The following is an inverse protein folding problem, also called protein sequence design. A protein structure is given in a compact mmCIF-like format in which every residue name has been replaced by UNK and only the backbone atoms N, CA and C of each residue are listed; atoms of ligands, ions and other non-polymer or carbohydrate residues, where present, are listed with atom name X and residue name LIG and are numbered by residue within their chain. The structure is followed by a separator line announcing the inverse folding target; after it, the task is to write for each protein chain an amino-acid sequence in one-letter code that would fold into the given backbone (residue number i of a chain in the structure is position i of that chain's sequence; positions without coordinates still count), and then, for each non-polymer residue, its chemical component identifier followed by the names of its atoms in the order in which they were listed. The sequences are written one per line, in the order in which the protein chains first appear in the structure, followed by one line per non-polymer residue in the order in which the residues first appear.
data_IF_704573423762
#
_entry.id   IF_704573423762
#
_cell.length_a   1.000
_cell.length_b   1.000
_cell.length_c   1.000
_cell.angle_alpha   90.00
_cell.angle_beta   90.00
_cell.angle_gamma   90.00
#
_symmetry.space_group_name_H-M   'P 1'
#
loop_
_entity.id
_entity.type
_entity.pdbx_description
1 polymer ?
#
# COMPACT_ATOMS: atom_id res chain seq x y z
N UNK A 1 -21.10 -17.54 -21.12
CA UNK A 1 -19.62 -17.54 -20.21
C UNK A 1 -20.11 -16.44 -19.58
N UNK A 2 -19.91 -17.49 -18.13
CA UNK A 2 -20.51 -16.13 -16.97
C UNK A 2 -19.40 -15.15 -16.51
N UNK A 3 -20.04 -13.99 -16.75
CA UNK A 3 -18.98 -13.36 -16.15
C UNK A 3 -17.92 -13.54 -14.48
N UNK A 4 -16.59 -13.49 -15.04
CA UNK A 4 -15.89 -13.96 -14.10
C UNK A 4 -16.06 -12.84 -12.40
N UNK A 5 -15.89 -13.05 -11.50
CA UNK A 5 -16.14 -12.43 -10.39
C UNK A 5 -15.91 -11.01 -10.64
N UNK A 6 -14.35 -10.91 -10.79
CA UNK A 6 -13.42 -9.75 -10.79
C UNK A 6 -14.21 -8.84 -12.16
N UNK A 7 -15.18 -9.51 -13.68
CA UNK A 7 -15.53 -8.95 -14.50
C UNK A 7 -16.85 -8.13 -14.14
N UNK A 8 -17.68 -9.37 -13.06
CA UNK A 8 -18.98 -8.44 -12.84
C UNK A 8 -19.40 -7.77 -11.96
N UNK A 9 -17.79 -7.35 -10.92
CA UNK A 9 -17.78 -6.38 -10.03
C UNK A 9 -17.44 -4.81 -10.77
N UNK A 10 -16.39 -5.24 -11.28
CA UNK A 10 -16.37 -3.93 -12.46
C UNK A 10 -17.34 -3.51 -13.11
N UNK A 11 -18.16 -4.16 -13.77
CA UNK A 11 -19.49 -3.66 -14.39
C UNK A 11 -20.63 -3.27 -13.44
N UNK A 12 -20.55 -3.96 -12.05
CA UNK A 12 -21.16 -2.96 -11.07
C UNK A 12 -21.04 -1.95 -10.68
N UNK A 13 -19.77 -1.39 -10.58
CA UNK A 13 -18.97 0.09 -10.41
C UNK A 13 -19.03 0.58 -11.14
N UNK A 14 -18.77 1.99 -11.11
CA UNK A 14 -18.17 3.15 -11.39
C UNK A 14 -16.84 3.61 -11.56
N UNK A 15 -16.18 3.71 -12.70
CA UNK A 15 -14.72 4.22 -12.37
C UNK A 15 -14.56 6.03 -11.66
N UNK A 16 -14.10 5.72 -10.58
CA UNK A 16 -14.28 7.54 -10.37
C UNK A 16 -12.41 7.96 -10.29
N UNK A 17 -11.19 7.21 -10.47
CA UNK A 17 -10.06 8.02 -11.33
C UNK A 17 -9.66 6.32 -11.72
N UNK A 18 -8.14 6.62 -12.14
CA UNK A 18 -7.52 5.76 -12.94
C UNK A 18 -6.15 5.97 -13.09
N UNK A 19 -5.55 5.09 -12.80
CA UNK A 19 -3.95 5.29 -12.88
C UNK A 19 -3.35 4.05 -13.23
N UNK A 20 -3.23 4.20 -14.66
CA UNK A 20 -2.21 3.51 -15.58
C UNK A 20 -0.59 3.39 -15.58
N UNK A 21 -0.46 2.37 -15.40
CA UNK A 21 1.11 2.20 -15.34
C UNK A 21 1.78 1.04 -15.80
N UNK A 22 3.44 1.17 -15.95
CA UNK A 22 4.02 0.05 -16.83
C UNK A 22 4.42 -0.75 -14.90
N UNK A 23 4.26 -1.92 -15.31
CA UNK A 23 5.20 -3.00 -13.92
C UNK A 23 6.04 -3.11 -14.33
N UNK A 24 7.13 -2.75 -13.25
CA UNK A 24 8.59 -2.59 -13.02
C UNK A 24 9.05 -3.95 -12.36
N UNK A 25 10.41 -4.48 -12.94
CA UNK A 25 11.08 -5.31 -12.50
C UNK A 25 11.44 -5.16 -11.28
N UNK A 26 11.39 -6.90 -10.17
CA UNK A 26 11.78 -6.44 -9.22
C UNK A 26 13.34 -6.91 -9.16
N UNK A 27 14.05 -5.34 -8.87
CA UNK A 27 15.71 -5.96 -8.73
C UNK A 27 15.77 -5.90 -7.40
N UNK A 28 16.71 -6.65 -6.87
CA UNK A 28 17.03 -7.07 -5.36
C UNK A 28 15.65 -7.10 -4.49
N UNK A 29 14.74 -7.43 -4.77
CA UNK A 29 13.75 -7.30 -3.92
C UNK A 29 12.86 -6.00 -3.59
N UNK A 30 13.54 -5.23 -4.48
CA UNK A 30 12.50 -3.70 -4.55
C UNK A 30 12.29 -3.62 -6.09
N UNK A 31 10.83 -3.19 -5.79
CA UNK A 31 10.32 -2.60 -7.01
C UNK A 31 10.84 -1.22 -7.43
N UNK A 32 10.82 -0.38 -6.74
CA UNK A 32 11.57 0.87 -6.19
C UNK A 32 10.84 2.03 -5.75
N UNK A 33 9.58 1.92 -6.04
CA UNK A 33 8.20 2.62 -5.94
C UNK A 33 7.47 2.20 -4.92
N UNK A 34 6.91 3.27 -4.40
CA UNK A 34 5.61 3.11 -3.44
C UNK A 34 3.98 3.77 -4.60
N UNK A 35 2.92 3.54 -4.22
CA UNK A 35 1.33 3.97 -4.38
C UNK A 35 0.81 4.63 -3.79
N UNK A 36 0.38 5.57 -3.91
CA UNK A 36 0.08 6.81 -3.11
C UNK A 36 -1.27 6.67 -3.48
N UNK A 37 -2.53 6.68 -2.93
CA UNK A 37 -3.64 6.53 -3.34
C UNK A 37 -4.74 7.80 -1.57
N UNK A 38 -4.87 9.59 -2.46
CA UNK A 38 -6.14 10.08 -1.54
C UNK A 38 -7.19 9.57 -2.34
N UNK A 39 -8.00 9.69 -0.85
CA UNK A 39 -9.35 9.32 -1.01
C UNK A 39 -10.17 10.69 -1.21
N UNK A 40 -9.85 11.64 -0.96
CA UNK A 40 -10.33 13.47 -0.61
C UNK A 40 -10.40 13.16 -2.11
N UNK A 41 -9.62 13.65 -2.92
CA UNK A 41 -9.28 14.23 -3.73
C UNK A 41 -8.96 13.19 -5.12
N UNK A 42 -8.81 11.81 -4.90
CA UNK A 42 -8.70 10.61 -5.52
C UNK A 42 -7.66 10.14 -6.40
N UNK A 43 -6.43 11.36 -5.77
CA UNK A 43 -5.79 11.13 -6.30
C UNK A 43 -5.01 9.94 -6.51
N UNK A 44 -3.91 9.67 -7.20
CA UNK A 44 -3.18 8.30 -7.35
C UNK A 44 -1.58 8.41 -7.89
N UNK A 45 -0.89 8.26 -7.16
CA UNK A 45 0.75 8.71 -7.71
C UNK A 45 1.44 7.76 -7.65
N UNK A 46 2.94 7.33 -7.91
CA UNK A 46 3.94 6.72 -7.97
C UNK A 46 4.46 7.94 -7.22
N UNK A 47 5.06 6.97 -6.13
CA UNK A 47 6.29 8.10 -5.35
C UNK A 47 7.79 6.70 -5.60
N UNK A 48 8.74 7.68 -5.62
CA UNK A 48 10.35 6.72 -5.32
C UNK A 48 10.65 6.17 -4.63
N UNK A 49 10.68 4.82 -4.11
CA UNK A 49 11.98 4.36 -3.29
C UNK A 49 12.83 4.87 -3.04
N UNK A 50 13.53 5.87 -2.72
CA UNK A 50 14.54 6.24 -3.05
C UNK A 50 15.92 5.37 -1.73
N UNK A 51 17.28 5.31 -2.41
CA UNK A 51 18.01 4.79 -1.88
C UNK A 51 18.31 4.89 -0.71
N UNK A 52 17.98 6.36 0.27
CA UNK A 52 17.95 6.55 1.62
C UNK A 52 17.33 5.81 2.44
N UNK A 53 15.75 5.37 1.91
CA UNK A 53 14.78 4.36 1.90
C UNK A 53 15.17 3.03 2.25
N UNK A 54 15.92 2.44 1.01
CA UNK A 54 16.36 1.09 1.56
C UNK A 54 17.16 0.59 2.51
N UNK A 55 18.08 1.50 2.33
CA UNK A 55 19.53 1.50 3.54
C UNK A 55 19.18 1.61 5.03
N UNK A 56 18.33 3.16 5.11
CA UNK A 56 18.06 3.29 6.26
C UNK A 56 16.50 2.36 7.07
N UNK A 57 15.71 1.77 6.00
CA UNK A 57 14.35 1.29 6.39
C UNK A 57 14.11 0.06 6.08
N UNK A 58 14.79 -0.64 5.05
CA UNK A 58 14.84 -1.97 4.75
C UNK A 58 13.73 -2.62 3.36
N UNK A 59 12.53 -1.83 4.37
CA UNK A 59 10.81 -2.39 3.43
C UNK A 59 10.00 -2.96 5.05
N UNK A 60 8.96 -3.15 4.88
CA UNK A 60 7.89 -3.88 5.27
C UNK A 60 7.59 -2.66 6.44
N UNK A 61 7.56 -2.62 7.33
CA UNK A 61 7.42 -1.77 8.50
C UNK A 61 8.44 -0.86 8.75
N UNK A 62 9.52 -0.69 8.21
CA UNK A 62 10.20 0.67 8.11
C UNK A 62 9.81 1.32 6.93
N UNK A 63 9.27 1.46 5.87
CA UNK A 63 8.64 1.87 4.63
C UNK A 63 7.42 2.15 5.35
N UNK A 64 6.75 1.59 6.36
CA UNK A 64 5.16 2.29 6.40
C UNK A 64 5.50 2.91 7.62
N UNK A 65 6.61 2.74 9.07
CA UNK A 65 6.65 4.20 9.80
C UNK A 65 6.97 5.51 8.77
N UNK A 66 8.41 4.99 7.76
CA UNK A 66 8.95 6.42 7.40
C UNK A 66 7.99 6.93 6.16
N UNK A 67 7.11 6.44 6.03
CA UNK A 67 5.67 7.03 5.48
C UNK A 67 4.97 7.56 6.27
N UNK A 68 4.21 6.81 7.30
CA UNK A 68 3.32 7.20 8.27
C UNK A 68 3.79 8.62 9.05
N UNK A 69 5.11 8.74 8.93
CA UNK A 69 6.26 10.00 9.66
C UNK A 69 5.73 11.04 8.83
N UNK A 70 6.12 10.90 7.17
CA UNK A 70 5.84 11.98 6.49
C UNK A 70 4.97 12.36 6.19
N UNK A 71 4.04 11.60 6.66
CA UNK A 71 1.91 11.80 6.56
C UNK A 71 1.30 12.51 7.37
N UNK A 72 2.22 12.82 9.12
CA UNK A 72 1.56 12.84 9.90
C UNK A 72 2.24 14.23 10.59
N UNK A 73 1.64 14.69 11.58
CA UNK A 73 1.81 15.37 12.49
C UNK A 73 1.79 15.12 13.84
N UNK A 74 2.24 15.66 15.05
CA UNK A 74 2.04 15.69 16.23
C UNK A 74 0.92 15.45 17.00
N UNK A 75 -0.21 16.21 16.13
CA UNK A 75 -1.63 16.69 16.64
C UNK A 75 -2.49 15.71 15.81
N UNK A 76 -2.20 14.81 14.66
CA UNK A 76 -2.53 14.03 13.65
C UNK A 76 -3.46 12.70 14.57
N UNK A 77 -4.80 12.59 14.49
CA UNK A 77 -5.99 11.47 15.23
C UNK A 77 -5.77 10.40 14.12
N UNK A 78 -6.40 9.36 14.74
CA UNK A 78 -6.83 8.21 14.08
C UNK A 78 -7.71 8.78 12.65
N UNK A 79 -8.89 9.48 13.36
CA UNK A 79 -10.08 9.19 12.32
C UNK A 79 -9.47 10.89 11.44
N UNK A 80 -8.40 11.63 11.30
CA UNK A 80 -7.79 12.50 10.40
C UNK A 80 -7.37 11.98 8.84
N UNK A 81 -7.88 13.09 7.98
CA UNK A 81 -7.43 12.66 7.14
C UNK A 81 -6.24 12.54 6.53
N UNK A 82 -5.26 13.08 7.33
CA UNK A 82 -3.53 12.76 6.91
C UNK A 82 -3.27 11.53 7.41
N UNK A 83 -3.94 10.77 8.31
CA UNK A 83 -3.68 9.61 8.74
C UNK A 83 -3.56 8.44 7.92
N UNK A 84 -2.68 8.11 7.45
CA UNK A 84 -2.51 7.09 6.18
C UNK A 84 -2.33 5.97 7.05
N UNK A 85 -3.14 4.99 6.27
CA UNK A 85 -3.10 3.65 6.17
C UNK A 85 -2.25 2.95 5.20
N UNK A 86 -0.69 1.84 5.65
CA UNK A 86 0.11 1.95 5.14
C UNK A 86 0.27 0.52 4.84
N UNK A 87 0.61 -0.09 3.69
CA UNK A 87 0.75 -1.41 3.38
C UNK A 87 1.87 -1.59 2.80
N UNK A 88 3.04 -1.92 3.63
CA UNK A 88 4.27 -2.97 2.76
C UNK A 88 4.77 -4.14 2.85
N UNK A 89 5.12 -5.00 2.35
CA UNK A 89 6.06 -6.12 2.37
C UNK A 89 7.79 -5.84 2.72
N UNK A 90 8.79 -7.02 3.02
CA UNK A 90 9.87 -6.82 2.75
C UNK A 90 10.47 -6.80 1.57
N UNK A 91 11.81 -6.76 1.32
CA UNK A 91 12.43 -6.68 0.24
C UNK A 91 12.49 -8.55 -0.13
N UNK A 92 12.61 -9.35 0.50
CA UNK A 92 11.73 -10.91 0.76
C UNK A 92 10.75 -11.08 0.20
N UNK A 93 10.13 -10.18 -0.11
CA UNK A 93 8.34 -10.12 0.25
C UNK A 93 8.22 -11.02 -1.20
N UNK A 94 7.32 -11.79 -1.27
CA UNK A 94 7.02 -12.84 -2.51
C UNK A 94 7.98 -13.73 -2.99
N UNK A 95 8.95 -13.80 -2.33
CA UNK A 95 10.44 -14.55 -2.54
C UNK A 95 10.10 -16.33 -2.47
N UNK A 96 9.63 -17.11 -3.04
CA UNK A 96 9.29 -18.80 -2.67
C UNK A 96 10.59 -19.42 -2.38
N UNK A 97 11.29 -19.00 -2.57
CA UNK A 97 12.81 -19.66 -2.31
C UNK A 97 12.98 -19.98 -0.70
N UNK A 98 12.51 -18.55 -0.07
CA UNK A 98 12.36 -18.74 1.29
C UNK A 98 10.96 -19.04 2.13
N UNK A 99 11.06 -19.96 3.08
CA UNK A 99 9.21 -19.88 3.79
C UNK A 99 9.25 -18.33 4.53
N UNK A 100 7.85 -18.46 4.39
CA UNK A 100 7.08 -17.05 5.20
C UNK A 100 7.08 -16.24 4.63
N UNK A 101 7.16 -15.77 3.20
CA UNK A 101 7.89 -14.66 3.11
C UNK A 101 6.61 -14.11 2.01
N UNK A 102 5.11 -14.48 2.53
CA UNK A 102 3.85 -13.88 2.08
C UNK A 102 3.32 -12.98 3.28
N UNK A 103 4.32 -12.10 3.77
CA UNK A 103 3.97 -11.20 4.96
C UNK A 103 4.03 -9.71 4.32
N UNK A 104 2.82 -9.23 4.31
CA UNK A 104 2.27 -7.56 4.79
C UNK A 104 2.32 -7.09 5.99
N UNK A 105 3.24 -6.22 6.34
CA UNK A 105 2.55 -4.95 7.55
C UNK A 105 1.65 -4.04 7.07
N UNK A 106 0.93 -3.43 8.06
CA UNK A 106 0.26 -2.55 8.07
C UNK A 106 0.04 -1.50 9.42
N UNK A 107 0.17 -0.45 8.71
CA UNK A 107 0.46 0.28 9.88
C UNK A 107 0.10 1.77 9.54
N UNK A 108 -1.09 2.28 10.79
CA UNK A 108 -1.92 3.62 11.05
C UNK A 108 -1.42 4.44 12.53
N UNK A 109 -2.19 5.55 12.91
CA UNK A 109 -2.08 5.43 14.14
C UNK A 109 -3.80 5.06 14.39
N UNK A 110 -3.37 4.26 15.80
CA UNK A 110 -4.12 3.39 15.93
C UNK A 110 -5.87 4.06 16.52
N UNK A 111 -6.80 3.57 16.72
CA UNK A 111 -8.07 4.30 17.20
C UNK A 111 -8.03 3.87 18.80
N UNK A 112 -7.46 2.62 18.98
CA UNK A 112 -7.69 2.28 20.28
C UNK A 112 -6.51 2.61 21.54
N UNK A 113 -5.12 2.98 21.17
CA UNK A 113 -3.63 3.78 21.25
C UNK A 113 -3.66 4.96 21.16
N UNK A 114 -4.22 5.26 20.08
CA UNK A 114 -3.45 6.73 19.95
C UNK A 114 -2.19 7.14 19.31
N UNK A 115 -1.51 6.15 18.96
CA UNK A 115 -0.47 5.90 18.84
C UNK A 115 0.25 5.35 17.13
N UNK A 116 1.15 5.53 16.94
CA UNK A 116 1.64 4.29 15.67
C UNK A 116 1.38 3.01 15.74
N UNK A 117 0.82 2.30 15.31
CA UNK A 117 0.86 1.37 15.87
C UNK A 117 1.02 0.22 14.12
N UNK A 118 1.70 -1.23 14.31
CA UNK A 118 1.58 -2.28 13.29
C UNK A 118 0.76 -3.44 13.56
N UNK A 119 0.14 -4.06 12.35
CA UNK A 119 -0.08 -5.46 12.30
C UNK A 119 0.56 -5.81 11.29
N UNK A 120 0.91 -7.28 11.74
CA UNK A 120 1.50 -7.93 10.39
C UNK A 120 0.68 -9.73 9.88
N UNK A 121 -0.15 -9.16 8.91
CA UNK A 121 -0.57 -10.39 8.53
C UNK A 121 -0.13 -11.24 7.46
N UNK A 122 -0.04 -12.90 7.05
CA UNK A 122 0.36 -13.20 6.31
C UNK A 122 -0.37 -13.41 5.05
N UNK A 123 0.08 -13.92 4.18
CA UNK A 123 -1.17 -14.92 2.65
C UNK A 123 -0.42 -14.27 1.53
N UNK A 124 -1.64 -13.73 0.47
CA UNK A 124 -1.29 -13.32 -1.00
C UNK A 124 -1.46 -11.84 -1.03
N UNK A 125 -1.58 -11.12 -0.27
CA UNK A 125 -1.85 -9.46 -0.67
C UNK A 125 -0.26 -8.78 -1.00
N UNK A 126 0.26 -9.46 0.10
CA UNK A 126 1.75 -8.43 0.10
C UNK A 126 2.76 -9.13 -0.58
N UNK A 127 2.83 -10.62 -1.30
CA UNK A 127 3.24 -10.90 -3.06
C UNK A 127 2.67 -9.90 -3.91
N UNK A 128 1.62 -10.48 -3.89
CA UNK A 128 0.87 -9.51 -5.11
C UNK A 128 0.87 -7.92 -5.97
N UNK A 129 0.91 -7.76 -4.24
CA UNK A 129 1.25 -5.64 -4.26
C UNK A 129 2.85 -5.61 -4.66
N UNK A 130 3.76 -6.88 -4.71
CA UNK A 130 5.16 -6.75 -5.07
C UNK A 130 5.05 -6.93 -6.53
N UNK A 131 4.22 -8.35 -6.81
CA UNK A 131 4.11 -8.39 -8.49
C UNK A 131 3.89 -7.34 -9.18
N UNK A 132 2.60 -6.62 -8.78
CA UNK A 132 2.00 -5.66 -9.27
C UNK A 132 3.26 -4.19 -9.60
N UNK A 133 4.13 -4.62 -8.83
CA UNK A 133 5.16 -3.41 -9.09
C UNK A 133 5.20 -1.96 -7.65
N UNK A 134 4.88 -2.69 -6.89
CA UNK A 134 5.14 -1.74 -5.63
C UNK A 134 5.48 -2.14 -4.57
N UNK A 135 6.57 -1.77 -4.28
CA UNK A 135 6.87 -1.43 -2.43
C UNK A 135 6.05 -1.53 -1.22
N UNK A 136 5.19 -0.03 -1.10
CA UNK A 136 4.19 -0.18 -0.24
C UNK A 136 3.06 0.27 -1.04
N UNK A 137 2.28 0.34 -0.63
CA UNK A 137 0.84 1.41 -0.62
C UNK A 137 0.26 1.92 0.40
N UNK A 138 0.54 3.47 0.24
CA UNK A 138 0.15 4.61 0.83
C UNK A 138 -1.69 5.04 0.66
N UNK A 139 -2.33 4.81 1.79
CA UNK A 139 -3.81 5.38 1.44
C UNK A 139 -3.77 6.80 2.21
N UNK A 140 -4.15 8.00 1.80
CA UNK A 140 -4.40 8.53 2.58
C UNK A 140 -6.31 9.38 2.69
N UNK A 141 -6.49 10.50 3.33
CA UNK A 141 -7.71 11.33 2.91
C UNK A 141 -8.51 10.28 3.32
N UNK A 142 -9.98 10.93 3.06
CA UNK A 142 -11.45 10.24 3.23
C UNK A 142 -12.36 10.05 1.70
N UNK A 143 -13.03 9.58 1.70
CA UNK A 143 -14.17 9.31 0.74
C UNK A 143 -15.39 9.44 1.41
N UNK A 144 -16.28 10.17 0.51
CA UNK A 144 -17.20 10.95 0.78
C UNK A 144 -18.52 9.75 0.85
N UNK A 145 -18.15 8.71 -0.34
CA UNK A 145 -19.08 7.06 -0.45
C UNK A 145 -18.14 5.75 -0.61
N UNK A 146 -18.68 4.77 0.20
CA UNK A 146 -17.83 3.84 0.03
C UNK A 146 -17.21 3.23 -1.49
N UNK A 147 -15.77 3.22 -1.23
CA UNK A 147 -15.19 3.02 -2.55
C UNK A 147 -14.16 1.31 -2.33
N UNK A 148 -13.65 1.14 -3.57
CA UNK A 148 -13.34 0.25 -3.74
C UNK A 148 -11.67 0.31 -4.86
N UNK A 149 -10.70 -0.07 -3.57
CA UNK A 149 -9.20 0.22 -4.61
C UNK A 149 -8.91 -0.88 -5.04
N UNK A 150 -9.01 -0.70 -6.90
CA UNK A 150 -8.70 -2.11 -7.28
C UNK A 150 -7.19 -1.94 -8.19
N UNK A 151 -6.23 -2.73 -7.85
CA UNK A 151 -4.99 -2.82 -7.98
C UNK A 151 -4.51 -4.18 -9.17
N UNK A 152 -4.60 -3.88 -10.70
CA UNK A 152 -4.27 -5.03 -11.28
C UNK A 152 -2.65 -4.82 -11.95
N UNK A 153 -1.91 -5.97 -11.68
CA UNK A 153 -0.46 -5.95 -12.38
C UNK A 153 0.06 -6.97 -12.49
#
# INVERSE_FOLDING_TARGET
MSATAPEALRAAHRVLSEFVYEIQPVVRGYAGRTLYINLTDKAIEAKPVTQYMKETFTGGRGFCMWLLWNATTAKTRWNDPENALIFASGPIGGITAYPGTGKATVVTISPQTHTAFDSNGGGYFGPYLKFAGWDALEIQGKADEDVIIYIDG
#
